data_IF_151894336507
#
_entry.id   IF_151894336507
#
_cell.length_a   1.000
_cell.length_b   1.000
_cell.length_c   1.000
_cell.angle_alpha   90.00
_cell.angle_beta   90.00
_cell.angle_gamma   90.00
#
_symmetry.space_group_name_H-M   'P 1'
#
loop_
_entity.id
_entity.type
_entity.pdbx_description
1 polymer ?
#
# COMPACT_ATOMS: atom_id res chain seq x y z
N UNK A 1 -14.68 19.61 29.74
CA UNK A 1 -13.88 18.99 29.07
C UNK A 1 -14.52 19.61 27.44
N UNK A 2 -13.13 20.02 26.95
CA UNK A 2 -13.70 20.83 25.43
C UNK A 2 -14.30 20.30 24.37
N UNK A 3 -15.07 20.94 23.44
CA UNK A 3 -16.04 20.12 22.32
C UNK A 3 -15.55 19.33 21.66
N UNK A 4 -14.01 19.55 21.53
CA UNK A 4 -13.08 18.81 20.63
C UNK A 4 -12.76 17.66 21.17
N UNK A 5 -13.17 17.35 22.72
CA UNK A 5 -13.00 16.23 23.76
C UNK A 5 -14.03 15.11 23.42
N UNK A 6 -14.70 15.79 23.28
CA UNK A 6 -16.50 15.11 22.91
C UNK A 6 -16.51 14.32 21.28
N UNK A 7 -15.66 15.13 20.69
CA UNK A 7 -16.09 14.41 19.29
C UNK A 7 -15.06 13.86 18.78
N UNK A 8 -13.77 13.82 19.54
CA UNK A 8 -12.65 12.71 19.46
C UNK A 8 -13.21 11.55 20.11
N UNK A 9 -13.71 11.32 20.97
CA UNK A 9 -14.83 10.37 22.29
C UNK A 9 -15.86 9.36 21.39
N UNK A 10 -16.31 10.44 20.65
CA UNK A 10 -17.57 10.07 19.87
C UNK A 10 -17.26 9.26 18.51
N UNK A 11 -16.20 9.71 17.53
CA UNK A 11 -15.18 9.20 16.78
C UNK A 11 -14.76 8.24 16.57
N UNK A 12 -13.86 8.05 17.98
CA UNK A 12 -13.20 7.20 18.74
C UNK A 12 -14.42 5.52 18.78
N UNK A 13 -15.39 5.81 18.93
CA UNK A 13 -16.14 5.13 19.29
C UNK A 13 -16.94 4.85 18.33
N UNK A 14 -17.04 5.36 17.06
CA UNK A 14 -17.82 4.76 16.03
C UNK A 14 -16.39 4.44 14.83
N UNK A 15 -15.24 4.84 14.99
CA UNK A 15 -14.09 3.87 14.64
C UNK A 15 -14.30 2.29 14.97
N UNK A 16 -14.50 1.99 16.68
CA UNK A 16 -14.33 0.77 17.82
C UNK A 16 -15.59 0.04 16.67
N UNK A 17 -17.04 0.67 16.29
CA UNK A 17 -17.71 -0.54 16.29
C UNK A 17 -18.06 -0.74 14.61
N UNK A 18 -17.35 -0.01 13.80
CA UNK A 18 -17.23 -0.54 12.40
C UNK A 18 -15.82 -1.59 12.51
N UNK A 19 -14.85 -1.33 13.09
CA UNK A 19 -14.10 -2.46 13.38
C UNK A 19 -14.57 -3.80 13.83
N UNK A 20 -15.80 -3.49 14.85
CA UNK A 20 -16.14 -4.79 14.93
C UNK A 20 -17.23 -5.71 14.26
N UNK A 21 -17.84 -4.53 13.12
CA UNK A 21 -18.49 -4.94 12.03
C UNK A 21 -17.79 -5.42 10.54
N UNK A 22 -16.78 -4.92 10.72
CA UNK A 22 -15.41 -5.76 10.00
C UNK A 22 -15.23 -7.05 10.03
N UNK A 23 -14.99 -7.04 11.41
CA UNK A 23 -14.37 -8.33 12.04
C UNK A 23 -15.51 -9.49 11.18
N UNK A 24 -16.74 -8.96 11.60
CA UNK A 24 -17.96 -10.20 12.08
C UNK A 24 -17.96 -10.39 9.89
N UNK A 25 -18.28 -9.03 9.02
CA UNK A 25 -17.72 -9.66 7.49
C UNK A 25 -16.74 -10.62 7.19
N UNK A 26 -16.12 -10.13 8.09
CA UNK A 26 -14.25 -11.10 7.64
C UNK A 26 -15.25 -12.71 8.26
N UNK A 27 -15.59 -12.97 8.76
CA UNK A 27 -15.72 -13.95 10.08
C UNK A 27 -17.14 -14.58 8.58
N UNK A 28 -17.73 -14.22 8.07
CA UNK A 28 -18.90 -14.47 7.45
C UNK A 28 -18.20 -14.83 6.14
N UNK A 29 -17.75 -14.59 5.50
CA UNK A 29 -16.80 -14.57 4.06
C UNK A 29 -15.99 -15.84 4.29
N UNK A 30 -15.48 -15.82 5.41
CA UNK A 30 -14.27 -16.99 5.51
C UNK A 30 -15.45 -18.54 5.76
N UNK A 31 -16.38 -18.38 6.42
CA UNK A 31 -17.32 -19.14 6.43
C UNK A 31 -17.71 -19.63 5.16
N UNK A 32 -18.04 -18.70 4.37
CA UNK A 32 -18.81 -18.74 2.70
C UNK A 32 -17.61 -19.24 1.91
N UNK A 33 -16.24 -19.68 2.65
CA UNK A 33 -15.00 -20.02 1.68
C UNK A 33 -14.69 -18.65 0.40
N UNK A 34 -15.70 -17.78 0.85
CA UNK A 34 -15.22 -16.37 -0.19
C UNK A 34 -13.42 -15.76 0.07
N UNK A 35 -12.93 -15.52 -0.27
CA UNK A 35 -11.39 -15.49 -0.37
C UNK A 35 -11.31 -13.54 -0.14
N UNK A 36 -11.68 -13.07 1.48
CA UNK A 36 -11.42 -11.79 1.75
C UNK A 36 -9.71 -11.49 2.02
N UNK A 37 -9.29 -10.69 1.62
CA UNK A 37 -8.00 -10.43 1.75
C UNK A 37 -7.57 -9.28 0.96
N UNK A 38 -7.16 -7.95 1.73
CA UNK A 38 -6.78 -6.96 1.20
C UNK A 38 -6.13 -7.17 -0.44
N UNK A 39 -6.84 -6.23 -1.10
CA UNK A 39 -6.64 -6.10 -2.48
C UNK A 39 -5.13 -5.80 -3.37
N UNK A 40 -4.34 -6.50 -2.66
CA UNK A 40 -2.55 -6.16 -2.78
C UNK A 40 -2.06 -7.96 -2.40
N UNK A 41 -1.44 -8.20 -3.60
CA UNK A 41 -0.28 -9.50 -3.92
C UNK A 41 0.73 -8.35 -2.80
N UNK A 42 0.53 -8.56 -1.67
CA UNK A 42 1.42 -8.28 -0.63
C UNK A 42 2.09 -9.76 -0.39
N UNK A 43 2.98 -10.21 -1.35
CA UNK A 43 4.35 -11.21 -0.51
C UNK A 43 5.00 -11.25 0.42
N UNK A 44 4.23 -11.41 1.61
CA UNK A 44 5.16 -11.30 2.94
C UNK A 44 5.72 -12.54 2.82
N UNK A 45 7.16 -11.74 2.87
CA UNK A 45 8.44 -13.06 2.95
C UNK A 45 9.08 -12.63 4.43
N UNK A 46 9.15 -13.44 5.46
CA UNK A 46 9.03 -13.99 6.66
C UNK A 46 10.42 -13.02 6.87
N UNK A 47 10.78 -12.43 7.90
CA UNK A 47 12.24 -11.42 8.48
C UNK A 47 13.05 -12.56 8.84
N UNK A 48 14.10 -13.05 7.45
CA UNK A 48 15.06 -14.36 7.90
C UNK A 48 16.41 -13.80 8.97
N UNK A 49 16.36 -12.63 9.00
CA UNK A 49 17.81 -11.64 9.38
C UNK A 49 17.79 -11.01 10.77
N UNK A 50 18.26 -11.58 12.00
CA UNK A 50 18.78 -10.87 13.07
C UNK A 50 18.68 -9.06 13.32
N UNK A 51 19.48 -8.20 12.24
CA UNK A 51 19.39 -7.31 11.97
C UNK A 51 18.06 -6.45 11.67
N UNK A 52 16.92 -6.86 11.47
CA UNK A 52 15.78 -6.81 11.06
C UNK A 52 15.08 -6.12 12.12
N UNK A 53 15.26 -7.43 13.28
CA UNK A 53 14.50 -7.54 14.52
C UNK A 53 13.89 -5.69 15.36
N UNK A 54 15.43 -4.84 14.60
CA UNK A 54 14.48 -3.38 15.31
C UNK A 54 13.66 -2.60 14.44
N UNK A 55 14.13 -2.62 12.92
CA UNK A 55 13.74 -1.77 12.07
C UNK A 55 12.53 -2.51 11.58
N UNK A 56 12.18 -3.31 10.76
CA UNK A 56 11.47 -3.86 10.20
C UNK A 56 10.51 -5.05 11.22
N UNK A 57 10.00 -4.69 12.28
CA UNK A 57 9.22 -5.87 13.50
C UNK A 57 8.45 -6.64 12.54
N UNK A 58 7.47 -5.82 12.29
CA UNK A 58 6.26 -6.18 11.23
C UNK A 58 6.64 -7.18 9.30
N UNK A 59 7.91 -7.01 9.39
CA UNK A 59 8.34 -7.67 7.85
C UNK A 59 8.68 -6.32 6.83
N UNK A 60 8.43 -7.01 5.87
CA UNK A 60 8.98 -6.54 4.60
C UNK A 60 8.23 -6.87 3.35
N UNK A 61 7.28 -5.62 3.18
CA UNK A 61 6.28 -6.09 1.70
C UNK A 61 6.72 -5.15 0.50
N UNK A 62 6.73 -6.81 -1.08
CA UNK A 62 6.86 -6.28 -2.44
C UNK A 62 5.37 -5.88 -3.08
N UNK A 63 5.54 -4.26 -3.63
CA UNK A 63 4.30 -4.22 -4.25
C UNK A 63 4.74 -3.93 -5.26
N UNK A 64 3.97 -4.85 -6.65
CA UNK A 64 3.96 -3.74 -7.95
C UNK A 64 3.09 -2.37 -8.61
N UNK A 65 3.88 -1.75 -9.03
CA UNK A 65 3.49 -0.47 -9.33
C UNK A 65 4.04 0.37 -10.56
N UNK A 66 3.33 1.08 -10.79
CA UNK A 66 3.87 2.18 -11.79
C UNK A 66 3.97 3.88 -12.15
N UNK A 67 4.50 4.66 -12.45
CA UNK A 67 4.69 5.68 -12.53
C UNK A 67 5.30 6.05 -13.72
N UNK A 68 4.75 7.24 -14.54
CA UNK A 68 5.04 7.93 -15.78
C UNK A 68 5.40 8.97 -15.40
N UNK A 69 6.71 9.14 -16.53
CA UNK A 69 7.49 10.25 -16.12
C UNK A 69 6.88 11.28 -17.82
N UNK A 70 6.55 12.55 -17.75
CA UNK A 70 6.23 13.40 -18.93
C UNK A 70 7.48 13.56 -19.73
N UNK A 71 7.34 13.66 -20.97
CA UNK A 71 8.70 14.14 -22.20
C UNK A 71 7.78 15.36 -22.53
N UNK A 72 8.49 16.32 -22.58
CA UNK A 72 8.04 17.13 -23.23
C UNK A 72 9.08 17.64 -24.61
N UNK A 73 8.16 18.49 -25.08
CA UNK A 73 8.62 19.20 -26.64
C UNK A 73 9.47 20.26 -26.33
N UNK A 74 10.34 20.54 -27.42
CA UNK A 74 10.58 22.18 -27.48
C UNK A 74 9.85 23.66 -27.02
N UNK A 75 8.41 23.36 -26.82
CA UNK A 75 7.62 24.53 -26.42
C UNK A 75 6.87 23.84 -25.32
N UNK A 76 7.77 23.02 -24.04
CA UNK A 76 7.24 22.54 -22.90
C UNK A 76 5.82 22.10 -22.89
N UNK A 77 5.56 21.75 -23.88
CA UNK A 77 4.14 20.92 -24.18
C UNK A 77 3.81 19.21 -23.98
N UNK A 78 3.31 18.51 -23.11
CA UNK A 78 3.61 17.12 -23.20
C UNK A 78 3.24 16.45 -24.19
N UNK A 79 4.39 15.40 -24.91
CA UNK A 79 4.45 15.13 -26.19
C UNK A 79 4.04 13.95 -25.16
N UNK A 80 4.41 13.03 -24.21
CA UNK A 80 3.93 11.65 -24.18
C UNK A 80 4.25 11.27 -22.55
N UNK A 81 4.04 10.33 -22.22
CA UNK A 81 4.37 10.12 -21.07
C UNK A 81 5.59 8.37 -21.49
N UNK A 82 6.57 8.17 -20.95
CA UNK A 82 7.19 7.09 -20.62
C UNK A 82 6.63 6.18 -19.27
N UNK A 83 5.88 5.35 -19.13
CA UNK A 83 6.14 4.16 -18.50
C UNK A 83 6.49 3.70 -17.69
N UNK A 84 6.43 3.24 -16.63
CA UNK A 84 7.72 2.75 -16.07
C UNK A 84 6.76 1.28 -14.90
N UNK A 85 7.57 0.20 -15.00
CA UNK A 85 7.03 -0.75 -13.81
C UNK A 85 8.17 -0.78 -12.79
N UNK A 86 7.69 -0.63 -11.87
CA UNK A 86 8.71 -1.08 -10.93
C UNK A 86 8.14 -2.02 -9.75
N UNK A 87 8.96 -2.56 -8.58
CA UNK A 87 8.39 -3.37 -7.52
C UNK A 87 9.01 -2.70 -6.48
N UNK A 88 8.17 -2.17 -5.55
CA UNK A 88 8.34 -1.44 -4.30
C UNK A 88 8.59 -2.01 -3.31
N UNK A 89 10.02 -1.97 -2.61
CA UNK A 89 9.96 -2.43 -0.87
C UNK A 89 9.68 -1.48 -0.01
N UNK A 90 8.95 -2.08 0.52
CA UNK A 90 8.15 -1.38 2.08
C UNK A 90 8.66 -1.98 3.33
N UNK A 91 9.04 -0.77 4.15
CA UNK A 91 9.48 -1.38 5.24
C UNK A 91 8.26 -1.31 6.79
N UNK A 92 8.27 -2.28 7.32
CA UNK A 92 6.70 -2.09 8.43
C UNK A 92 7.52 -2.02 9.63
N UNK A 93 7.47 -0.72 10.36
CA UNK A 93 7.91 -0.49 11.31
C UNK A 93 7.66 -0.52 12.82
N UNK A 94 8.39 -1.03 13.91
CA UNK A 94 7.74 -0.86 15.25
C UNK A 94 6.74 -0.05 15.42
N UNK A 95 6.75 1.17 15.14
CA UNK A 95 5.48 1.92 15.45
C UNK A 95 4.31 1.72 14.96
N UNK A 96 4.26 1.09 13.19
CA UNK A 96 3.19 0.66 13.02
C UNK A 96 3.49 1.33 11.67
N UNK A 97 3.93 2.58 11.78
CA UNK A 97 3.95 3.01 10.25
C UNK A 97 4.78 2.24 9.15
N UNK A 98 4.44 2.44 7.69
CA UNK A 98 4.91 1.82 6.20
C UNK A 98 5.85 3.06 6.32
N UNK A 99 7.16 2.63 5.39
CA UNK A 99 8.47 3.26 5.17
C UNK A 99 9.06 2.56 3.39
N UNK A 100 8.93 3.34 2.51
CA UNK A 100 9.23 2.96 1.20
C UNK A 100 10.82 3.11 1.31
N UNK A 101 11.45 1.79 1.59
CA UNK A 101 12.87 1.39 1.80
C UNK A 101 13.73 1.67 0.28
N UNK A 102 12.93 0.96 -0.88
CA UNK A 102 13.76 1.07 -2.10
C UNK A 102 12.50 0.85 -3.54
N UNK A 103 13.15 1.21 -4.68
CA UNK A 103 12.23 0.65 -5.47
C UNK A 103 13.15 0.06 -6.58
N UNK A 104 12.67 -1.25 -6.34
CA UNK A 104 13.26 -2.38 -7.41
C UNK A 104 12.99 -2.68 -9.05
N UNK A 105 13.52 -3.55 -9.51
CA UNK A 105 13.52 -3.56 -11.14
C UNK A 105 12.33 -2.81 -11.87
N UNK A 106 13.19 -1.64 -12.12
CA UNK A 106 13.01 -0.61 -12.66
C UNK A 106 12.46 -0.94 -14.38
N UNK A 107 11.59 -0.96 -15.36
CA UNK A 107 11.50 -1.42 -16.31
C UNK A 107 10.76 -0.36 -16.82
N UNK A 108 11.29 0.54 -18.22
CA UNK A 108 10.35 1.14 -19.27
C UNK A 108 9.51 0.01 -19.86
N UNK A 109 8.37 0.44 -19.64
CA UNK A 109 7.34 -0.51 -20.33
C UNK A 109 7.28 0.15 -21.86
N UNK A 110 7.32 -0.75 -22.80
CA UNK A 110 7.58 -0.72 -24.05
C UNK A 110 6.60 -1.09 -25.15
N UNK A 111 5.59 -1.64 -24.68
CA UNK A 111 3.82 -1.39 -25.05
C UNK A 111 3.57 -0.36 -25.88
N UNK A 112 2.83 -0.51 -26.88
CA UNK A 112 1.70 -0.03 -27.80
C UNK A 112 1.25 0.97 -26.60
N UNK A 113 0.86 2.69 -26.92
CA UNK A 113 0.09 3.12 -26.31
C UNK A 113 -0.82 2.41 -26.11
N UNK A 114 -1.36 2.51 -25.03
CA UNK A 114 -2.89 2.17 -24.89
C UNK A 114 -3.66 2.83 -25.67
N UNK A 115 -4.75 2.15 -26.26
CA UNK A 115 -5.86 2.81 -27.38
C UNK A 115 -6.67 2.60 -26.17
N UNK A 116 -7.37 3.88 -26.13
CA UNK A 116 -8.36 4.16 -25.67
C UNK A 116 -9.40 4.61 -26.67
#
# INVERSE_FOLDING_TARGET
MDNKDKIIREQREEIRLLNEEIKCLQLLLSQAGIPYGKGIQEKERPNSGNKHLRDAVFGWYRYDSRFALPVYDEQGVVERYNVYHVSMLVRHAKNGNYYLYDILDIKKETSNPFRF
#
